data_IF_232329261634
#
_entry.id   IF_232329261634
#
_cell.length_a   1.000
_cell.length_b   1.000
_cell.length_c   1.000
_cell.angle_alpha   90.00
_cell.angle_beta   90.00
_cell.angle_gamma   90.00
#
_symmetry.space_group_name_H-M   'P 1'
#
loop_
_entity.id
_entity.type
_entity.pdbx_description
1 polymer ?
#
# COMPACT_ATOMS: atom_id res chain seq x y z
N UNK A 1 -29.72 82.57 10.10
CA UNK A 1 -29.90 80.80 9.09
C UNK A 1 -29.31 81.08 7.66
N UNK A 2 -28.15 80.89 7.51
CA UNK A 2 -27.03 80.99 6.97
C UNK A 2 -26.10 79.50 6.45
N UNK A 3 -26.93 78.51 5.82
CA UNK A 3 -26.16 77.47 5.21
C UNK A 3 -25.03 77.25 4.75
N UNK A 4 -24.25 77.34 4.78
CA UNK A 4 -22.38 77.18 3.76
C UNK A 4 -22.44 75.96 4.01
N UNK A 5 -22.76 75.31 2.35
CA UNK A 5 -22.26 74.46 1.76
C UNK A 5 -20.67 74.38 1.72
N UNK A 6 -20.17 73.05 2.01
CA UNK A 6 -18.49 72.85 1.74
C UNK A 6 -18.62 71.93 0.59
N UNK A 7 -18.48 71.79 -0.30
CA UNK A 7 -17.66 70.94 -1.45
C UNK A 7 -16.74 69.85 -1.34
N UNK A 8 -16.27 69.13 -1.13
CA UNK A 8 -15.36 68.18 -0.92
C UNK A 8 -15.00 67.78 -2.16
N UNK A 9 -13.93 68.15 -3.25
CA UNK A 9 -13.42 67.52 -4.18
C UNK A 9 -12.28 66.53 -4.02
N UNK A 10 -12.50 65.56 -4.47
CA UNK A 10 -11.65 64.17 -3.94
C UNK A 10 -11.34 64.00 -5.06
N UNK A 11 -9.68 63.84 -5.63
CA UNK A 11 -9.02 63.36 -6.48
C UNK A 11 -8.42 62.25 -6.19
N UNK A 12 -8.73 60.70 -7.45
CA UNK A 12 -7.92 59.94 -7.56
C UNK A 12 -7.24 60.15 -8.66
N UNK A 13 -6.02 59.83 -8.19
CA UNK A 13 -4.73 59.72 -9.12
C UNK A 13 -4.60 58.49 -9.44
N UNK A 14 -5.04 57.87 -10.64
CA UNK A 14 -4.60 56.42 -10.78
C UNK A 14 -3.15 57.12 -11.59
N UNK A 15 -2.39 56.07 -11.43
CA UNK A 15 -0.59 56.03 -12.36
C UNK A 15 -1.22 55.13 -13.12
N UNK A 16 -0.78 55.53 -14.49
CA UNK A 16 -0.72 54.59 -15.93
C UNK A 16 0.58 54.47 -15.90
N UNK A 17 1.34 53.62 -15.06
CA UNK A 17 2.23 52.53 -15.53
C UNK A 17 2.03 51.78 -16.65
N UNK A 18 2.72 51.38 -17.75
CA UNK A 18 2.67 50.31 -18.81
C UNK A 18 2.29 48.94 -18.64
N UNK A 19 1.04 48.94 -19.02
CA UNK A 19 0.81 47.17 -18.79
C UNK A 19 1.90 46.32 -19.61
N UNK A 20 2.81 45.98 -18.95
CA UNK A 20 3.94 44.29 -19.02
C UNK A 20 3.08 43.92 -19.54
N UNK A 21 2.73 43.42 -20.98
CA UNK A 21 2.49 42.14 -22.03
C UNK A 21 3.18 40.54 -21.26
N UNK A 22 3.66 40.80 -20.23
CA UNK A 22 4.33 39.47 -19.82
C UNK A 22 4.01 39.01 -17.91
N UNK A 23 2.95 39.41 -17.28
CA UNK A 23 2.02 38.91 -16.06
C UNK A 23 0.41 38.68 -16.73
N UNK A 24 0.32 37.55 -17.47
CA UNK A 24 -0.61 36.33 -17.40
C UNK A 24 0.22 35.09 -17.46
N UNK A 25 1.36 34.66 -16.79
CA UNK A 25 1.71 33.75 -16.39
C UNK A 25 0.64 33.19 -15.47
N UNK A 26 -0.17 32.03 -16.18
CA UNK A 26 -1.43 31.52 -15.56
C UNK A 26 -0.44 30.59 -14.45
N UNK A 27 -0.46 30.67 -13.67
CA UNK A 27 0.82 29.50 -12.96
C UNK A 27 0.23 28.42 -12.97
N UNK A 28 0.86 27.53 -13.98
CA UNK A 28 1.01 26.25 -14.36
C UNK A 28 0.91 25.98 -12.67
N UNK A 29 -0.18 24.98 -12.50
CA UNK A 29 0.28 24.36 -11.08
C UNK A 29 0.91 23.04 -11.53
N UNK A 30 1.67 23.30 -10.54
CA UNK A 30 2.98 22.09 -10.98
C UNK A 30 2.61 20.84 -11.31
N UNK A 31 2.57 20.37 -12.48
CA UNK A 31 1.81 19.15 -13.18
C UNK A 31 2.65 18.28 -12.62
N UNK A 32 2.36 17.70 -11.57
CA UNK A 32 3.07 16.37 -10.65
C UNK A 32 2.08 15.19 -11.55
N UNK A 33 3.32 14.53 -12.38
CA UNK A 33 3.16 13.13 -13.33
C UNK A 33 2.95 12.40 -11.78
N UNK A 34 1.57 11.98 -11.86
CA UNK A 34 1.19 11.07 -10.66
C UNK A 34 1.51 9.93 -11.06
N UNK A 35 1.82 9.40 -11.77
CA UNK A 35 1.98 8.34 -12.64
C UNK A 35 3.58 7.73 -12.07
N UNK A 36 4.57 9.00 -11.80
CA UNK A 36 5.94 8.67 -11.35
C UNK A 36 6.37 9.45 -10.13
N UNK A 37 5.43 9.57 -9.11
CA UNK A 37 6.39 10.28 -8.23
C UNK A 37 7.52 9.53 -7.44
N UNK A 38 8.14 10.25 -7.05
CA UNK A 38 9.24 9.59 -5.73
C UNK A 38 8.90 9.43 -4.63
N UNK A 39 8.67 8.11 -4.26
CA UNK A 39 7.71 8.43 -2.75
C UNK A 39 8.59 7.85 -2.02
N UNK A 40 9.90 8.08 -2.04
CA UNK A 40 10.83 8.65 -0.71
C UNK A 40 10.74 9.91 -0.17
N UNK A 41 10.03 11.19 -1.37
CA UNK A 41 9.58 12.05 -0.44
C UNK A 41 8.02 11.94 0.15
N UNK A 42 8.53 13.41 1.03
CA UNK A 42 6.94 13.73 1.22
C UNK A 42 5.77 14.02 0.27
N UNK A 43 4.16 13.56 0.32
CA UNK A 43 3.32 13.94 -0.54
C UNK A 43 3.11 15.51 -0.83
N UNK A 44 3.26 15.92 -2.02
CA UNK A 44 2.75 17.21 -1.96
C UNK A 44 1.31 17.41 -1.66
N UNK A 45 0.76 18.74 -0.27
CA UNK A 45 -0.42 18.76 -0.17
C UNK A 45 -1.05 19.58 -0.96
N UNK A 46 -2.57 19.00 -1.44
CA UNK A 46 -3.11 19.44 -2.60
C UNK A 46 -4.60 20.40 -1.40
N UNK A 47 -5.51 20.38 -2.55
CA UNK A 47 -6.97 21.30 -1.62
C UNK A 47 -7.77 20.09 -2.23
N UNK A 48 -9.26 20.71 -1.87
CA UNK A 48 -10.27 19.60 -2.02
C UNK A 48 -11.36 21.04 -3.02
N UNK A 49 -10.45 21.82 -3.63
CA UNK A 49 -10.70 22.68 -4.96
C UNK A 49 -10.05 21.85 -5.97
N UNK A 50 -9.10 21.10 -6.50
CA UNK A 50 -8.23 20.55 -7.03
C UNK A 50 -9.37 19.94 -8.31
N UNK A 51 -8.66 19.91 -9.54
CA UNK A 51 -9.39 20.02 -10.84
C UNK A 51 -10.24 18.44 -10.97
N UNK A 52 -11.34 18.56 -10.74
CA UNK A 52 -11.87 17.48 -11.12
C UNK A 52 -12.89 16.53 -9.31
N UNK A 53 -12.20 17.64 -8.54
CA UNK A 53 -13.07 17.12 -7.31
C UNK A 53 -13.97 17.87 -6.93
N UNK A 54 -15.35 16.98 -7.08
CA UNK A 54 -16.62 17.94 -6.32
C UNK A 54 -16.47 18.12 -4.55
N UNK A 55 -15.97 19.06 -4.10
CA UNK A 55 -15.66 19.60 -2.81
C UNK A 55 -17.02 19.26 -1.93
N UNK A 56 -17.70 20.01 -2.37
CA UNK A 56 -19.80 19.73 -1.29
C UNK A 56 -19.78 17.99 -1.07
N UNK A 57 -19.57 17.49 -2.51
CA UNK A 57 -20.08 16.07 -2.49
C UNK A 57 -18.71 15.47 -1.64
N UNK A 58 -17.62 15.54 -1.72
CA UNK A 58 -16.64 14.72 -0.82
C UNK A 58 -16.69 15.29 0.93
N UNK A 59 -16.82 16.77 1.31
CA UNK A 59 -17.00 16.71 2.32
C UNK A 59 -18.09 16.06 2.73
N UNK A 60 -19.45 16.24 2.03
CA UNK A 60 -20.73 15.48 3.16
C UNK A 60 -20.14 13.91 3.25
N UNK A 61 -19.45 12.98 2.42
CA UNK A 61 -18.94 11.79 2.60
C UNK A 61 -17.90 11.38 3.32
N UNK A 62 -17.38 12.71 3.71
CA UNK A 62 -16.14 12.37 4.73
C UNK A 62 -16.85 12.60 6.02
N UNK A 63 -18.45 13.33 6.44
CA UNK A 63 -19.07 13.48 7.59
C UNK A 63 -19.59 12.10 7.73
N UNK A 64 -20.02 11.28 6.05
CA UNK A 64 -21.03 10.44 6.68
C UNK A 64 -19.98 9.20 6.82
N UNK A 65 -18.83 9.54 6.72
CA UNK A 65 -17.82 8.14 7.05
C UNK A 65 -17.28 8.31 8.92
N UNK A 66 -17.50 9.49 8.69
CA UNK A 66 -17.01 9.93 10.38
C UNK A 66 -18.17 9.19 11.03
N UNK A 67 -19.28 9.72 10.76
CA UNK A 67 -20.74 9.23 12.13
C UNK A 67 -20.81 8.31 11.54
N UNK A 68 -20.94 7.10 10.50
CA UNK A 68 -20.51 6.18 10.46
C UNK A 68 -19.68 4.63 11.29
N UNK A 69 -18.11 5.24 11.38
CA UNK A 69 -17.51 4.82 12.09
C UNK A 69 -17.47 5.34 13.68
N UNK A 70 -17.50 6.68 14.00
CA UNK A 70 -17.56 7.27 15.12
C UNK A 70 -16.36 7.39 15.91
N UNK A 71 -15.76 6.41 17.10
CA UNK A 71 -14.82 6.30 17.75
C UNK A 71 -13.92 5.10 17.28
N UNK A 72 -14.81 4.26 16.51
CA UNK A 72 -13.58 3.36 15.33
C UNK A 72 -13.14 3.48 14.59
N UNK A 73 -13.31 4.64 13.63
CA UNK A 73 -12.03 5.25 12.47
C UNK A 73 -10.66 5.80 13.57
N UNK A 74 -10.05 5.43 13.09
CA UNK A 74 -8.43 6.04 13.34
C UNK A 74 -8.33 7.27 12.66
N UNK A 75 -8.23 6.89 11.14
CA UNK A 75 -7.29 7.64 10.59
C UNK A 75 -7.91 7.68 8.92
N UNK A 76 -8.18 8.89 8.07
CA UNK A 76 -8.57 8.35 6.89
C UNK A 76 -7.41 9.57 6.02
N UNK A 77 -6.89 9.05 4.98
CA UNK A 77 -6.02 9.38 3.96
C UNK A 77 -6.25 9.43 2.60
N UNK A 78 -6.40 10.19 1.99
CA UNK A 78 -7.18 10.32 0.30
C UNK A 78 -5.78 10.89 -0.41
N UNK A 79 -5.41 10.35 -1.37
CA UNK A 79 -4.54 10.59 -2.18
C UNK A 79 -5.49 11.37 -3.89
N UNK A 80 -5.18 12.15 -4.25
CA UNK A 80 -5.62 12.37 -6.07
C UNK A 80 -4.95 13.24 -6.61
N UNK A 81 -4.43 12.45 -7.81
CA UNK A 81 -3.81 13.07 -8.61
C UNK A 81 -2.05 12.95 -8.25
N UNK A 82 -1.77 12.30 -7.08
CA UNK A 82 -0.56 12.42 -6.89
C UNK A 82 -0.25 13.06 -5.65
N UNK A 83 -1.04 14.28 -5.10
CA UNK A 83 -1.53 15.59 -4.11
C UNK A 83 -2.27 14.41 -2.77
N UNK A 84 -1.83 14.64 -1.82
CA UNK A 84 -2.06 14.50 -0.57
C UNK A 84 -3.49 15.75 -0.13
N UNK A 85 -4.90 15.40 -0.22
CA UNK A 85 -5.83 16.03 -0.41
C UNK A 85 -6.79 15.62 0.39
N UNK A 86 -5.92 15.03 1.83
CA UNK A 86 -6.95 14.25 3.32
C UNK A 86 -6.12 13.65 3.98
N UNK A 87 -5.70 14.16 5.39
CA UNK A 87 -5.18 13.48 6.04
C UNK A 87 -5.68 13.83 7.63
N UNK A 88 -7.00 12.80 8.15
CA UNK A 88 -7.61 12.95 9.00
C UNK A 88 -7.00 12.07 10.36
N UNK A 89 -6.77 12.21 11.17
CA UNK A 89 -6.31 11.40 12.25
C UNK A 89 -7.94 11.59 13.66
N UNK A 90 -8.51 10.91 13.93
CA UNK A 90 -9.31 10.73 14.72
C UNK A 90 -9.15 10.44 16.04
N UNK A 91 -7.72 9.24 15.51
CA UNK A 91 -7.32 8.69 16.98
C UNK A 91 -5.96 8.54 17.03
N UNK A 92 -5.03 9.30 18.06
CA UNK A 92 -3.56 9.29 17.75
C UNK A 92 -2.87 10.65 16.57
N UNK A 93 -2.21 10.39 15.88
CA UNK A 93 -1.89 11.54 15.42
C UNK A 93 -0.80 10.84 13.82
N UNK A 94 -0.06 11.74 12.92
CA UNK A 94 0.82 11.13 11.64
C UNK A 94 1.74 10.11 12.24
N UNK A 95 2.23 9.74 13.33
CA UNK A 95 3.17 8.95 13.84
C UNK A 95 2.72 7.33 13.96
N UNK A 96 0.98 7.36 14.55
CA UNK A 96 0.80 6.75 15.03
C UNK A 96 0.51 5.11 13.83
N UNK A 97 1.16 4.23 14.39
CA UNK A 97 1.05 2.95 13.49
C UNK A 97 -0.52 2.10 14.09
N UNK A 98 -1.07 1.78 12.82
CA UNK A 98 -2.03 0.47 13.52
C UNK A 98 -1.97 -0.87 12.74
N UNK A 99 -2.60 -1.87 13.26
CA UNK A 99 -2.47 -3.35 12.63
C UNK A 99 -3.08 -2.92 11.12
N UNK A 100 -2.27 -3.63 9.99
CA UNK A 100 -3.21 -3.26 9.04
C UNK A 100 -3.79 -4.67 8.25
N UNK A 101 -3.44 -5.83 9.12
CA UNK A 101 -4.15 -7.00 9.36
C UNK A 101 -3.75 -7.84 8.24
N UNK A 102 -4.25 -8.08 7.17
CA UNK A 102 -4.56 -8.80 5.61
C UNK A 102 -3.42 -8.00 4.43
N UNK A 103 -3.30 -6.90 5.04
CA UNK A 103 -2.80 -6.07 4.08
C UNK A 103 -1.17 -6.70 3.59
N UNK A 104 -0.98 -7.08 4.85
CA UNK A 104 0.36 -7.70 5.05
C UNK A 104 0.49 -8.82 3.53
N UNK A 105 -0.60 -9.63 3.56
CA UNK A 105 -0.41 -10.30 2.49
C UNK A 105 -0.04 -9.70 0.81
N UNK A 106 -0.64 -8.60 0.91
CA UNK A 106 -0.37 -7.60 -0.37
C UNK A 106 1.28 -7.02 -0.49
N UNK A 107 1.70 -6.81 0.58
CA UNK A 107 2.73 -6.45 1.44
C UNK A 107 4.08 -7.64 0.83
N UNK A 108 3.74 -8.54 1.48
CA UNK A 108 4.00 -10.06 0.76
C UNK A 108 4.23 -10.51 -0.28
N UNK A 109 3.10 -10.21 -1.29
CA UNK A 109 3.61 -10.43 -2.63
C UNK A 109 3.83 -9.59 -3.19
N UNK A 110 4.20 -8.41 -3.30
CA UNK A 110 5.01 -7.97 -3.80
C UNK A 110 6.60 -7.92 -3.70
N UNK A 111 7.29 -8.92 -2.70
CA UNK A 111 8.50 -9.43 -2.74
C UNK A 111 8.74 -10.52 -3.36
N UNK A 112 7.38 -11.55 -3.64
CA UNK A 112 7.32 -12.52 -4.89
C UNK A 112 7.94 -11.93 -6.36
N UNK A 113 7.19 -10.78 -6.51
CA UNK A 113 6.74 -10.46 -7.40
C UNK A 113 8.32 -9.63 -7.79
N UNK A 114 8.92 -8.80 -7.25
CA UNK A 114 9.95 -8.34 -7.19
C UNK A 114 11.59 -9.79 -7.41
N UNK A 115 11.42 -10.88 -6.56
CA UNK A 115 12.15 -12.05 -6.50
C UNK A 115 12.04 -12.70 -7.73
N UNK A 116 11.03 -12.60 -8.87
CA UNK A 116 10.48 -13.26 -10.23
C UNK A 116 11.33 -12.07 -10.59
N UNK A 117 11.32 -11.31 -10.85
CA UNK A 117 11.56 -9.39 -11.50
C UNK A 117 12.95 -9.27 -11.54
N UNK A 118 13.75 -10.33 -10.30
CA UNK A 118 15.39 -10.26 -10.66
C UNK A 118 15.88 -11.52 -10.96
N UNK A 119 15.22 -12.48 -11.11
CA UNK A 119 15.30 -13.64 -11.61
C UNK A 119 15.71 -14.55 -10.47
N UNK A 120 15.44 -14.41 -9.50
CA UNK A 120 15.99 -15.04 -7.80
C UNK A 120 14.98 -16.17 -7.98
N UNK A 121 14.15 -15.97 -7.92
CA UNK A 121 12.93 -17.45 -8.30
C UNK A 121 12.30 -17.22 -9.99
N UNK A 122 11.95 -18.83 -10.41
CA UNK A 122 11.72 -18.59 -11.81
C UNK A 122 10.64 -18.10 -12.13
N UNK A 123 9.38 -18.14 -11.18
CA UNK A 123 7.79 -18.37 -11.76
C UNK A 123 7.12 -18.69 -10.26
N UNK A 124 6.21 -18.66 -10.35
CA UNK A 124 4.88 -18.80 -9.58
C UNK A 124 4.86 -20.32 -9.28
N UNK A 125 5.04 -20.97 -10.27
CA UNK A 125 5.26 -22.63 -10.40
C UNK A 125 5.87 -23.52 -9.87
N UNK A 126 7.05 -22.54 -9.00
CA UNK A 126 8.14 -23.01 -8.23
C UNK A 126 7.42 -23.79 -6.97
N UNK A 127 7.62 -25.31 -7.06
CA UNK A 127 6.58 -26.38 -5.80
C UNK A 127 7.30 -25.99 -4.55
N UNK A 128 6.71 -26.08 -3.51
CA UNK A 128 7.04 -26.21 -1.94
C UNK A 128 8.02 -27.27 -1.76
N UNK A 129 7.69 -28.23 -2.56
CA UNK A 129 9.02 -29.30 -2.77
C UNK A 129 10.36 -29.20 -2.44
N UNK A 130 10.72 -28.08 -3.18
CA UNK A 130 12.21 -27.16 -3.39
C UNK A 130 12.61 -26.76 -1.91
N UNK A 131 11.72 -26.37 -1.16
CA UNK A 131 11.99 -25.98 0.23
C UNK A 131 11.59 -26.67 1.68
N UNK A 132 10.94 -27.77 1.17
CA UNK A 132 10.45 -28.80 1.99
C UNK A 132 10.36 -29.84 1.47
N UNK A 133 10.55 -30.59 2.68
CA UNK A 133 10.54 -32.48 2.59
C UNK A 133 8.83 -33.07 3.03
N UNK A 134 7.76 -33.42 1.38
CA UNK A 134 6.43 -33.18 2.18
C UNK A 134 6.71 -35.00 2.25
N UNK A 135 5.34 -34.87 3.13
CA UNK A 135 4.66 -36.38 2.83
C UNK A 135 4.39 -37.25 1.95
N UNK A 136 3.29 -36.15 1.23
CA UNK A 136 2.53 -36.62 -0.34
C UNK A 136 2.98 -36.24 -1.43
N UNK A 137 2.10 -36.54 -2.42
CA UNK A 137 2.99 -36.34 -3.84
C UNK A 137 1.70 -35.07 -3.97
N UNK A 138 0.84 -34.84 -3.69
CA UNK A 138 -0.47 -33.73 -3.47
C UNK A 138 -0.08 -32.57 -2.45
N UNK A 139 0.78 -32.65 -1.65
CA UNK A 139 1.16 -31.74 -0.65
C UNK A 139 2.25 -31.57 -1.71
N UNK A 140 3.14 -31.79 -2.16
CA UNK A 140 4.44 -31.51 -3.19
C UNK A 140 4.34 -30.86 -4.58
N UNK A 141 3.25 -31.20 -5.04
CA UNK A 141 2.37 -30.31 -5.82
C UNK A 141 2.17 -29.27 -5.67
N UNK A 142 2.19 -28.32 -4.68
CA UNK A 142 1.41 -27.27 -4.00
C UNK A 142 2.64 -26.32 -4.59
N UNK A 143 2.15 -25.34 -5.50
CA UNK A 143 3.12 -24.07 -5.86
C UNK A 143 2.97 -22.92 -5.28
N UNK A 144 3.70 -21.92 -5.18
CA UNK A 144 3.96 -20.82 -4.82
C UNK A 144 2.47 -19.64 -5.23
N UNK A 145 2.25 -20.30 -6.37
CA UNK A 145 1.46 -19.58 -7.10
C UNK A 145 -0.57 -19.83 -6.27
N UNK A 146 -0.18 -21.23 -6.20
CA UNK A 146 -1.45 -21.69 -5.12
C UNK A 146 -1.75 -21.12 -3.50
N UNK A 147 -0.53 -20.31 -3.15
CA UNK A 147 -0.43 -20.17 -1.88
C UNK A 147 -0.84 -18.38 -2.09
N UNK A 148 -0.35 -18.28 -3.71
CA UNK A 148 -0.13 -16.58 -3.13
C UNK A 148 -1.98 -16.20 -3.78
N UNK A 149 -2.08 -17.28 -4.71
CA UNK A 149 -4.11 -17.52 -4.80
C UNK A 149 -4.58 -17.72 -4.29
N UNK A 150 -4.46 -18.34 -2.70
CA UNK A 150 -5.71 -19.19 -1.81
C UNK A 150 -6.09 -20.05 -2.42
N UNK A 151 -5.54 -21.26 -3.15
CA UNK A 151 -5.93 -22.11 -3.72
C UNK A 151 -4.88 -23.52 -3.40
N UNK A 152 -4.45 -23.72 -2.66
CA UNK A 152 -3.55 -24.55 -2.17
C UNK A 152 -3.95 -25.66 -1.46
N UNK A 153 -5.37 -25.82 -0.89
CA UNK A 153 -5.86 -26.77 0.14
C UNK A 153 -5.05 -26.81 1.32
N UNK A 154 -4.49 -25.83 1.97
CA UNK A 154 -3.92 -25.36 2.98
C UNK A 154 -5.07 -24.90 4.19
N UNK A 155 -5.71 -25.26 4.81
CA UNK A 155 -6.62 -24.65 5.97
C UNK A 155 -5.97 -23.64 6.81
N UNK A 156 -7.00 -22.64 6.93
CA UNK A 156 -6.46 -21.12 8.08
C UNK A 156 -6.64 -21.84 9.46
N UNK A 157 -5.92 -22.73 9.73
CA UNK A 157 -5.79 -22.72 11.28
C UNK A 157 -4.88 -21.49 12.07
N UNK A 158 -5.40 -20.44 12.36
CA UNK A 158 -4.67 -19.67 13.44
C UNK A 158 -3.75 -20.39 14.65
N UNK A 159 -4.40 -21.12 15.25
CA UNK A 159 -3.43 -22.27 16.33
C UNK A 159 -1.84 -22.52 15.97
N UNK A 160 -1.66 -22.33 14.20
CA UNK A 160 0.06 -22.38 13.72
C UNK A 160 0.58 -21.47 14.74
N UNK A 161 0.58 -20.02 15.24
CA UNK A 161 0.66 -18.86 15.75
C UNK A 161 1.17 -19.14 17.10
N UNK A 162 0.98 -20.65 17.85
CA UNK A 162 0.88 -20.67 19.26
C UNK A 162 1.91 -21.70 18.95
N UNK A 163 2.72 -22.71 18.21
CA UNK A 163 2.80 -23.75 18.12
C UNK A 163 4.42 -23.50 18.07
N UNK A 164 5.43 -24.64 19.08
CA UNK A 164 6.81 -24.39 19.01
C UNK A 164 7.47 -24.21 17.57
N UNK A 165 7.06 -24.90 16.37
CA UNK A 165 6.92 -25.13 15.26
C UNK A 165 6.09 -24.93 14.02
N UNK A 166 5.53 -23.69 14.29
CA UNK A 166 4.53 -23.22 13.13
C UNK A 166 4.62 -23.88 12.18
N UNK A 167 5.31 -23.64 11.38
CA UNK A 167 5.72 -24.15 9.65
C UNK A 167 5.67 -25.80 9.71
N UNK A 168 6.13 -26.56 10.51
CA UNK A 168 5.93 -27.90 10.77
C UNK A 168 4.55 -28.04 10.63
N UNK A 169 3.65 -27.66 11.71
CA UNK A 169 2.11 -27.47 12.22
C UNK A 169 1.34 -27.66 11.41
N UNK A 170 1.47 -26.36 10.27
CA UNK A 170 0.82 -26.38 8.98
C UNK A 170 1.34 -27.15 8.01
N UNK A 171 2.27 -27.45 7.44
CA UNK A 171 2.55 -28.98 6.57
C UNK A 171 2.10 -29.93 7.26
N UNK A 172 2.11 -30.73 8.48
CA UNK A 172 1.24 -31.91 8.75
C UNK A 172 0.00 -31.89 8.84
N UNK A 173 -0.75 -30.61 8.66
CA UNK A 173 -2.11 -30.96 8.80
C UNK A 173 -2.69 -31.37 7.47
N UNK A 174 -3.89 -31.93 7.78
CA UNK A 174 -4.54 -32.22 6.16
C UNK A 174 -4.79 -31.39 5.02
N UNK A 175 -4.84 -31.54 3.76
CA UNK A 175 -5.28 -30.51 3.02
C UNK A 175 -6.76 -30.49 2.61
N UNK A 176 -7.73 -29.25 2.62
CA UNK A 176 -9.00 -29.47 3.15
C UNK A 176 -10.05 -29.54 1.61
N UNK A 177 -8.94 -29.64 -0.02
CA UNK A 177 -8.73 -30.18 -0.78
C UNK A 177 -7.68 -29.93 -1.82
N UNK A 178 -8.28 -30.48 -3.09
CA UNK A 178 -6.72 -30.69 -3.54
C UNK A 178 -6.01 -29.14 -4.33
N UNK A 179 -5.26 -29.09 -4.37
CA UNK A 179 -4.65 -27.84 -4.73
C UNK A 179 -4.79 -27.20 -6.18
N UNK A 180 -5.15 -25.76 -6.25
CA UNK A 180 -5.73 -25.60 -7.60
C UNK A 180 -7.37 -26.15 -8.21
N UNK A 181 -8.02 -26.72 -7.58
CA UNK A 181 -9.26 -26.95 -7.44
C UNK A 181 -10.50 -26.27 -7.39
N UNK A 182 -9.90 -25.66 -5.77
CA UNK A 182 -11.16 -24.65 -4.97
C UNK A 182 -10.00 -23.13 -4.34
N UNK A 183 -10.58 -22.15 -4.43
CA UNK A 183 -10.49 -21.27 -3.48
C UNK A 183 -10.74 -21.22 -2.48
N UNK A 184 -10.00 -21.26 -1.21
CA UNK A 184 -10.13 -20.84 0.45
C UNK A 184 -8.91 -19.84 1.34
N UNK A 185 -9.93 -18.89 1.76
CA UNK A 185 -8.48 -17.94 2.65
C UNK A 185 -8.05 -18.41 3.61
N UNK A 186 -7.17 -18.08 3.44
CA UNK A 186 -5.38 -19.01 4.15
C UNK A 186 -4.50 -17.78 4.80
N UNK A 187 -4.16 -17.62 6.21
CA UNK A 187 -3.32 -16.74 6.44
C UNK A 187 -2.20 -18.49 7.11
N UNK A 188 -2.32 -19.21 7.42
CA UNK A 188 -1.49 -20.39 7.44
C UNK A 188 -0.77 -20.21 6.24
N UNK A 189 -1.16 -20.48 5.11
CA UNK A 189 -0.67 -20.92 3.78
C UNK A 189 0.28 -19.45 3.43
N UNK A 190 -0.07 -18.03 3.12
CA UNK A 190 0.75 -17.37 3.84
C UNK A 190 1.94 -16.88 4.89
N UNK A 191 1.59 -17.77 5.93
CA UNK A 191 2.83 -18.11 6.49
C UNK A 191 4.10 -18.59 6.04
N UNK A 192 3.56 -19.56 5.20
CA UNK A 192 4.60 -20.29 4.46
C UNK A 192 5.42 -19.96 3.21
N UNK A 193 4.11 -18.76 2.91
CA UNK A 193 5.04 -17.98 2.06
C UNK A 193 6.16 -17.03 2.65
N UNK A 194 6.45 -16.87 3.89
CA UNK A 194 6.89 -16.03 4.69
C UNK A 194 8.17 -16.99 4.45
N UNK A 195 7.95 -18.11 5.47
CA UNK A 195 9.65 -18.79 5.37
C UNK A 195 9.85 -19.12 4.23
N UNK A 196 9.66 -19.59 2.73
CA UNK A 196 9.52 -19.76 1.66
C UNK A 196 10.65 -18.33 1.02
N UNK A 197 9.98 -16.93 1.47
CA UNK A 197 10.99 -15.98 1.10
C UNK A 197 12.35 -16.08 1.70
N UNK A 198 12.20 -16.70 3.10
CA UNK A 198 13.46 -16.74 3.79
C UNK A 198 14.54 -17.54 3.53
N UNK A 199 13.82 -18.97 3.30
CA UNK A 199 15.28 -19.77 2.60
C UNK A 199 15.67 -19.59 1.57
N UNK A 200 14.52 -19.01 0.36
CA UNK A 200 15.29 -18.87 -0.77
C UNK A 200 15.75 -17.32 -1.13
N UNK A 201 15.88 -16.39 0.39
CA UNK A 201 16.74 -15.32 -0.20
C UNK A 201 18.25 -15.79 0.96
N UNK A 202 17.98 -16.02 1.99
CA UNK A 202 19.21 -16.59 3.33
C UNK A 202 19.27 -14.98 3.75
N UNK A 203 17.60 -14.06 3.77
CA UNK A 203 16.91 -13.18 4.49
C UNK A 203 15.87 -13.06 5.24
N UNK A 204 15.72 -12.71 6.22
CA UNK A 204 14.53 -12.57 6.60
C UNK A 204 13.29 -11.37 5.88
N UNK A 205 12.13 -12.64 6.17
CA UNK A 205 11.23 -11.48 5.13
C UNK A 205 11.05 -10.25 5.25
N UNK A 206 10.64 -10.14 6.36
CA UNK A 206 11.54 -8.24 6.41
C UNK A 206 12.30 -7.42 6.35
N UNK A 207 13.78 -8.39 6.26
CA UNK A 207 14.87 -7.41 5.95
C UNK A 207 14.65 -7.19 4.09
N UNK A 208 14.03 -8.44 3.46
CA UNK A 208 14.33 -8.80 2.04
C UNK A 208 13.41 -7.53 1.91
N UNK A 209 11.85 -7.61 2.30
CA UNK A 209 10.96 -6.37 1.50
C UNK A 209 11.62 -5.14 2.18
N UNK A 210 11.52 -4.87 3.53
CA UNK A 210 12.98 -3.71 3.50
C UNK A 210 13.48 -2.96 2.51
N UNK A 211 14.76 -3.63 2.13
CA UNK A 211 15.55 -3.30 1.32
C UNK A 211 15.27 -3.41 -0.02
N UNK A 212 13.86 -4.38 -0.58
CA UNK A 212 14.00 -4.10 -2.23
C UNK A 212 12.88 -3.58 -2.64
N UNK A 213 11.37 -3.52 -1.16
CA UNK A 213 10.46 -2.64 -1.66
C UNK A 213 10.30 -1.35 -1.07
N UNK A 214 10.30 -1.85 0.40
CA UNK A 214 9.58 -0.35 1.74
C UNK A 214 10.73 0.47 1.71
N UNK A 215 11.66 0.22 1.72
CA UNK A 215 12.74 1.53 2.07
C UNK A 215 13.23 2.26 0.79
N UNK A 216 12.83 1.49 -1.12
CA UNK A 216 12.93 2.12 -1.85
C UNK A 216 11.63 3.01 -2.32
N UNK A 217 10.61 2.61 -1.46
CA UNK A 217 9.28 3.37 -1.59
C UNK A 217 8.78 4.42 -0.17
N UNK A 218 9.72 4.86 0.26
CA UNK A 218 9.83 5.51 1.54
C UNK A 218 9.24 5.01 2.87
N UNK A 219 8.94 3.97 2.96
CA UNK A 219 8.35 3.33 4.45
C UNK A 219 9.33 2.99 5.24
N UNK A 220 9.60 3.31 6.50
CA UNK A 220 10.43 3.06 6.96
C UNK A 220 9.98 2.92 8.55
N UNK A 221 10.93 2.28 9.66
CA UNK A 221 10.22 2.39 11.27
C UNK A 221 8.88 2.05 11.09
N UNK A 222 8.75 0.53 10.89
CA UNK A 222 7.48 0.00 11.03
C UNK A 222 7.14 -1.08 11.74
N UNK A 223 6.63 -2.03 12.71
CA UNK A 223 6.21 -3.15 13.69
C UNK A 223 5.95 -4.06 12.62
N UNK A 224 6.19 -5.38 12.67
CA UNK A 224 6.37 -6.43 11.94
C UNK A 224 6.44 -7.68 12.74
N UNK A 225 5.27 -8.12 13.36
CA UNK A 225 5.24 -9.29 14.54
C UNK A 225 5.73 -10.28 13.72
N UNK A 226 6.71 -11.08 14.35
CA UNK A 226 7.30 -12.20 14.29
C UNK A 226 6.84 -13.56 14.82
N UNK A 227 6.84 -14.88 14.44
CA UNK A 227 6.19 -16.36 15.18
C UNK A 227 7.25 -16.90 15.18
N UNK A 228 8.30 -16.59 16.47
CA UNK A 228 9.57 -17.47 16.14
C UNK A 228 10.18 -16.56 15.43
N UNK A 229 10.96 -17.56 14.49
CA UNK A 229 12.11 -16.39 13.94
C UNK A 229 11.51 -16.14 12.23
N UNK A 230 10.19 -16.35 11.79
CA UNK A 230 9.45 -16.17 10.77
C UNK A 230 8.48 -14.74 10.96
N UNK A 231 8.47 -13.83 10.14
CA UNK A 231 7.64 -13.03 10.34
C UNK A 231 6.44 -13.45 9.77
N UNK A 232 5.45 -12.84 10.22
CA UNK A 232 3.96 -13.47 10.18
C UNK A 232 3.73 -13.29 8.75
N UNK A 233 3.39 -14.19 7.90
CA UNK A 233 2.98 -13.74 6.12
C UNK A 233 1.67 -13.34 5.87
N UNK A 234 0.31 -13.86 7.42
CA UNK A 234 -0.99 -13.27 7.22
C UNK A 234 -1.56 -11.98 7.48
N UNK A 235 -0.53 -11.41 8.41
CA UNK A 235 -1.28 -10.01 9.25
C UNK A 235 0.57 -9.85 9.89
N UNK A 236 0.29 -8.66 10.99
CA UNK A 236 1.07 -8.46 12.01
C UNK A 236 1.73 -6.75 11.63
N UNK A 237 1.94 -6.75 10.39
CA UNK A 237 2.57 -5.44 9.80
C UNK A 237 1.33 -4.37 10.57
N UNK A 238 2.54 -3.43 11.02
CA UNK A 238 1.82 -1.84 11.16
C UNK A 238 2.54 -1.00 11.18
N UNK A 239 1.14 -0.14 10.51
CA UNK A 239 2.23 0.79 9.53
C UNK A 239 1.33 2.38 9.90
N UNK A 240 1.65 3.41 9.58
CA UNK A 240 0.84 4.86 9.63
C UNK A 240 0.37 4.90 8.65
N UNK A 241 -0.53 5.78 8.26
CA UNK A 241 -1.62 6.58 7.40
C UNK A 241 -0.90 6.72 6.18
N UNK A 242 0.26 7.41 6.56
CA UNK A 242 0.97 7.70 4.90
C UNK A 242 2.09 6.41 4.43
N UNK A 243 2.24 5.67 5.31
CA UNK A 243 2.97 4.23 4.81
C UNK A 243 1.92 3.66 4.19
N UNK A 244 0.54 3.39 4.25
CA UNK A 244 -0.35 2.73 3.49
C UNK A 244 -0.59 3.54 2.00
N UNK A 245 -0.63 4.71 2.17
CA UNK A 245 -0.72 5.46 0.83
C UNK A 245 0.29 5.50 -0.05
N UNK A 246 1.34 5.34 0.53
CA UNK A 246 3.04 5.49 -0.44
C UNK A 246 2.87 3.92 -0.77
N UNK A 247 2.25 2.55 -0.34
CA UNK A 247 2.29 1.18 -0.82
C UNK A 247 1.00 1.32 -1.72
N UNK A 248 -0.30 1.80 -1.63
CA UNK A 248 -1.45 2.34 -2.69
C UNK A 248 -0.60 2.97 -4.17
N UNK A 249 0.03 4.02 -3.97
CA UNK A 249 0.32 4.81 -4.86
C UNK A 249 1.60 3.75 -5.72
N UNK A 250 2.46 3.82 -4.76
CA UNK A 250 3.60 2.07 -5.64
C UNK A 250 3.07 1.39 -6.70
N UNK A 251 1.51 1.21 -6.42
CA UNK A 251 0.69 0.05 -7.66
C UNK A 251 -0.19 0.91 -8.15
N UNK A 252 -0.30 2.21 -8.20
CA UNK A 252 -1.01 3.01 -9.13
C UNK A 252 0.06 3.37 -10.17
N UNK A 253 1.43 3.66 -9.94
CA UNK A 253 2.29 3.76 -10.15
C UNK A 253 3.21 2.65 -11.17
N UNK A 254 2.37 1.31 -11.60
CA UNK A 254 2.83 0.45 -12.01
C UNK A 254 4.05 -0.34 -11.12
N UNK A 255 4.50 0.13 -10.13
CA UNK A 255 5.54 -0.58 -9.39
C UNK A 255 6.57 0.43 -9.43
N UNK A 256 6.62 1.47 -9.75
CA UNK A 256 8.15 2.54 -9.64
C UNK A 256 7.78 3.72 -8.43
N UNK A 257 9.02 4.11 -7.86
CA UNK A 257 8.89 5.26 -7.50
C UNK A 257 10.10 6.38 -8.27
N UNK A 258 9.65 7.14 -8.50
CA UNK A 258 10.66 8.13 -9.24
C UNK A 258 10.76 7.43 -10.74
N UNK A 259 11.75 7.84 -11.16
CA UNK A 259 12.16 6.71 -12.21
C UNK A 259 13.34 5.17 -12.10
N UNK A 260 12.61 5.03 -10.66
CA UNK A 260 12.73 3.42 -10.54
C UNK A 260 12.03 2.52 -10.70
N UNK A 261 12.19 1.40 -11.47
CA UNK A 261 11.51 0.06 -11.68
C UNK A 261 11.90 -0.78 -10.32
N UNK A 262 10.98 -0.65 -9.28
CA UNK A 262 11.23 -1.45 -8.25
C UNK A 262 10.35 -2.92 -8.47
N UNK A 263 9.08 -2.93 -8.59
CA UNK A 263 8.62 -4.27 -9.03
C UNK A 263 8.11 -3.73 -10.52
N UNK A 264 8.17 -5.01 -11.43
CA UNK A 264 7.95 -5.05 -12.61
C UNK A 264 5.90 -4.86 -13.08
N UNK A 265 5.91 -3.98 -13.97
CA UNK A 265 4.19 -3.75 -14.43
C UNK A 265 3.48 -4.90 -14.70
N UNK A 266 3.96 -6.10 -15.30
CA UNK A 266 3.56 -7.42 -15.14
C UNK A 266 2.86 -7.76 -14.01
N UNK A 267 3.96 -7.99 -12.82
CA UNK A 267 3.54 -8.26 -11.68
C UNK A 267 2.34 -7.62 -11.12
N UNK A 268 2.66 -6.11 -11.19
CA UNK A 268 1.25 -5.43 -10.50
C UNK A 268 0.36 -5.79 -11.58
N UNK A 269 0.29 -5.76 -13.16
CA UNK A 269 -1.03 -5.82 -13.57
C UNK A 269 -2.05 -7.05 -13.10
N UNK A 270 -1.05 -8.60 -12.81
CA UNK A 270 -1.90 -9.89 -12.62
C UNK A 270 -1.69 -9.84 -11.20
N UNK A 271 -1.58 -9.18 -10.23
CA UNK A 271 -1.56 -9.42 -9.01
C UNK A 271 -3.11 -8.34 -8.69
N UNK A 272 -3.51 -7.16 -9.36
CA UNK A 272 -4.42 -6.90 -9.19
C UNK A 272 -5.93 -7.03 -10.11
N UNK A 273 -5.44 -8.05 -11.05
CA UNK A 273 -6.62 -8.54 -11.81
C UNK A 273 -7.60 -8.86 -11.36
N UNK A 274 -8.90 -9.66 -11.65
CA UNK A 274 -10.03 -10.21 -10.79
C UNK A 274 -9.33 -11.85 -11.80
N UNK A 275 -9.32 -12.79 -10.35
CA UNK A 275 -8.83 -14.17 -10.78
C UNK A 275 -10.17 -14.90 -11.57
N UNK A 276 -10.07 -14.68 -12.36
CA UNK A 276 -11.14 -16.00 -13.37
C UNK A 276 -11.22 -17.60 -12.98
#
# INVERSE_FOLDING_TARGET
MINKFYFIIVFFFVSCSEIDENEVESSAEDLIDWTSIDLTNDFVVGNFDEQGINKTKLQAELDNISDFFRSDLYSLGVLYKGKLIIENYYSGNADSRRPIWSITKSVLSSGYGHLIYNNQLLNTETPLSLFYSLDTAEKSSINIGNLLMMNSGVGDNLGYVTKSDPIQYILSEPLSFSPGTWWAYTSAGTHLLSDIMTKATGQTTKDYLDKHILNPIGIYNYDWESIKEVHNGGFGINFRLLDMLRFGQFYLQKGKSGNKQILSQEWVDISTQESS
#
